data_IF_937236978742
#
_entry.id   IF_937236978742
#
_cell.length_a   1.000
_cell.length_b   1.000
_cell.length_c   1.000
_cell.angle_alpha   90.00
_cell.angle_beta   90.00
_cell.angle_gamma   90.00
#
_symmetry.space_group_name_H-M   'P 1'
#
loop_
_entity.id
_entity.type
_entity.pdbx_description
1 polymer ?
#
# COMPACT_ATOMS: atom_id res chain seq x y z
N UNK A 1 31.15 24.41 52.82
CA UNK A 1 30.26 24.89 51.87
C UNK A 1 30.05 25.42 50.30
N UNK A 2 31.34 25.91 50.21
CA UNK A 2 31.85 27.04 48.69
C UNK A 2 32.29 25.72 47.43
N UNK A 3 32.33 24.47 47.97
CA UNK A 3 32.98 23.83 46.92
C UNK A 3 31.29 22.88 45.88
N UNK A 4 31.06 22.24 47.09
CA UNK A 4 29.80 21.70 46.88
C UNK A 4 28.85 22.25 45.74
N UNK A 5 28.59 23.43 46.30
CA UNK A 5 27.64 24.19 44.72
C UNK A 5 28.27 24.52 43.38
N UNK A 6 29.62 24.84 43.27
CA UNK A 6 30.49 25.08 41.80
C UNK A 6 30.32 23.28 41.22
N UNK A 7 30.19 22.70 41.76
CA UNK A 7 30.25 21.00 40.92
C UNK A 7 29.15 21.13 40.94
N UNK A 8 27.91 20.97 41.32
CA UNK A 8 26.34 20.87 40.90
C UNK A 8 25.94 21.82 39.60
N UNK A 9 26.83 22.98 39.83
CA UNK A 9 26.40 24.12 38.97
C UNK A 9 27.47 23.56 37.19
N UNK A 10 28.53 23.32 37.76
CA UNK A 10 29.49 22.80 36.25
C UNK A 10 28.91 21.54 35.81
N UNK A 11 28.01 20.24 36.60
CA UNK A 11 27.39 19.53 35.83
C UNK A 11 25.80 19.86 35.33
N UNK A 12 25.46 20.70 35.65
CA UNK A 12 24.02 20.71 35.13
C UNK A 12 24.69 21.86 34.01
N UNK A 13 25.62 22.60 33.57
CA UNK A 13 26.46 23.03 32.39
C UNK A 13 26.45 22.20 31.18
N UNK A 14 27.25 21.26 31.73
CA UNK A 14 27.53 19.89 30.80
C UNK A 14 26.23 19.16 30.32
N UNK A 15 24.95 19.09 31.25
CA UNK A 15 23.89 18.34 31.23
C UNK A 15 22.92 19.06 29.77
N UNK A 16 23.33 20.42 30.33
CA UNK A 16 22.39 21.34 29.05
C UNK A 16 22.86 21.50 27.81
N UNK A 17 24.66 21.43 27.67
CA UNK A 17 25.16 20.99 26.88
C UNK A 17 25.03 19.72 26.16
N UNK A 18 24.82 18.84 26.76
CA UNK A 18 24.85 17.36 26.16
C UNK A 18 23.39 17.35 25.44
N UNK A 19 22.29 17.88 26.41
CA UNK A 19 20.80 17.85 25.89
C UNK A 19 20.75 18.95 25.15
N UNK A 20 21.19 20.16 24.69
CA UNK A 20 21.06 20.78 23.53
C UNK A 20 21.52 19.92 21.97
N UNK A 21 23.01 19.81 22.53
CA UNK A 21 23.90 18.99 21.14
C UNK A 21 22.82 17.85 20.91
N UNK A 22 22.28 16.69 21.99
CA UNK A 22 20.95 15.74 21.28
C UNK A 22 20.27 16.47 20.38
N UNK A 23 19.27 17.13 21.09
CA UNK A 23 18.02 18.32 20.81
C UNK A 23 18.48 18.95 18.75
N UNK A 24 20.31 19.18 18.62
CA UNK A 24 19.64 19.80 17.44
C UNK A 24 20.51 18.12 16.63
N UNK A 25 21.18 17.40 17.13
CA UNK A 25 21.04 15.99 16.18
C UNK A 25 19.59 15.37 15.75
N UNK A 26 18.56 15.48 16.47
CA UNK A 26 17.55 14.94 16.79
C UNK A 26 16.80 15.66 15.40
N UNK A 27 16.51 16.94 15.49
CA UNK A 27 15.73 17.88 14.82
C UNK A 27 16.43 17.48 13.48
N UNK A 28 18.07 17.67 13.31
CA UNK A 28 18.85 17.52 12.05
C UNK A 28 17.78 15.94 11.10
N UNK A 29 17.97 15.16 12.18
CA UNK A 29 17.92 13.39 11.31
C UNK A 29 15.93 13.82 10.98
N UNK A 30 15.31 14.23 11.56
CA UNK A 30 14.08 14.51 11.16
C UNK A 30 13.73 15.35 9.88
N UNK A 31 14.55 16.42 9.99
CA UNK A 31 14.51 17.06 8.63
C UNK A 31 15.20 16.55 7.56
N UNK A 32 15.95 15.86 7.09
CA UNK A 32 16.46 14.59 6.69
C UNK A 32 15.67 14.04 6.31
N UNK A 33 14.92 13.28 6.94
CA UNK A 33 14.25 12.17 6.90
C UNK A 33 12.46 12.73 5.91
N UNK A 34 12.47 13.94 6.35
CA UNK A 34 11.04 15.09 6.33
C UNK A 34 11.50 15.34 3.92
N UNK A 35 12.88 15.61 3.79
CA UNK A 35 13.05 15.77 2.39
C UNK A 35 13.07 14.87 1.92
N UNK A 36 13.70 13.63 2.27
CA UNK A 36 13.50 12.27 1.76
C UNK A 36 12.29 11.99 0.89
N UNK A 37 11.20 12.16 2.19
CA UNK A 37 9.63 11.68 1.56
C UNK A 37 9.09 12.56 0.95
N UNK A 38 9.71 13.95 1.07
CA UNK A 38 9.29 14.83 -0.36
C UNK A 38 9.92 14.52 -1.66
N UNK A 39 11.12 14.27 -1.82
CA UNK A 39 12.06 13.91 -2.75
C UNK A 39 11.06 12.50 -3.71
N UNK A 40 10.81 11.52 -3.14
CA UNK A 40 10.47 10.44 -3.00
C UNK A 40 9.09 10.86 -3.72
N UNK A 41 8.06 11.72 -3.67
CA UNK A 41 6.42 12.00 -3.77
C UNK A 41 6.96 12.59 -4.71
N UNK A 42 8.13 13.69 -4.90
CA UNK A 42 7.92 14.40 -6.05
C UNK A 42 8.59 13.66 -7.36
N UNK A 43 9.46 12.37 -7.35
CA UNK A 43 9.90 11.50 -7.85
C UNK A 43 8.39 10.86 -8.94
N UNK A 44 8.08 10.33 -7.63
CA UNK A 44 6.83 9.33 -7.85
C UNK A 44 5.65 10.27 -8.59
N UNK A 45 5.19 11.51 -8.57
CA UNK A 45 4.44 12.09 -8.87
C UNK A 45 5.03 12.69 -10.75
N UNK A 46 5.89 13.31 -10.70
CA UNK A 46 6.83 13.09 -12.11
C UNK A 46 6.45 11.50 -12.62
N UNK A 47 6.55 10.30 -12.62
CA UNK A 47 6.67 9.19 -12.85
C UNK A 47 5.20 8.97 -13.07
N UNK A 48 4.38 9.11 -12.41
CA UNK A 48 3.06 9.13 -12.71
C UNK A 48 2.32 10.44 -13.51
N UNK A 49 2.56 11.31 -13.88
CA UNK A 49 2.23 11.87 -14.64
C UNK A 49 3.05 11.67 -16.42
N UNK A 50 4.34 11.11 -15.81
CA UNK A 50 4.82 11.04 -17.32
C UNK A 50 4.00 9.70 -18.14
N UNK A 51 4.01 8.69 -16.99
CA UNK A 51 3.07 7.65 -17.49
C UNK A 51 1.93 8.13 -18.59
N UNK A 52 0.68 9.24 -17.94
CA UNK A 52 -0.27 9.41 -18.39
C UNK A 52 -0.63 10.27 -19.40
N UNK A 53 0.90 10.89 -19.73
CA UNK A 53 1.18 11.73 -20.67
C UNK A 53 1.45 10.56 -22.08
N UNK A 54 2.78 9.90 -21.62
CA UNK A 54 2.46 8.73 -22.44
C UNK A 54 1.40 8.15 -23.08
N UNK A 55 0.33 7.24 -22.28
CA UNK A 55 -0.96 7.27 -22.60
C UNK A 55 -1.71 8.14 -23.43
N UNK A 56 -1.68 9.61 -23.14
CA UNK A 56 -1.96 10.47 -23.70
C UNK A 56 -1.50 10.29 -25.45
N UNK A 57 -0.21 10.15 -25.52
CA UNK A 57 0.90 10.68 -26.85
C UNK A 57 0.73 9.04 -27.26
N UNK A 58 0.37 8.01 -27.25
CA UNK A 58 0.21 6.75 -27.69
C UNK A 58 -0.32 5.33 -26.68
N UNK A 59 -1.32 4.97 -27.42
CA UNK A 59 -2.27 4.15 -26.75
C UNK A 59 -1.20 2.50 -26.98
N UNK A 60 -0.41 2.38 -27.51
CA UNK A 60 0.20 1.38 -28.22
C UNK A 60 1.25 1.00 -26.92
N UNK A 61 1.79 1.64 -25.83
CA UNK A 61 2.65 1.44 -24.96
C UNK A 61 2.12 1.56 -23.68
N UNK A 62 1.03 1.64 -23.20
CA UNK A 62 0.18 1.54 -22.14
C UNK A 62 0.35 -0.04 -21.28
N UNK A 63 0.18 -0.63 -22.18
CA UNK A 63 0.21 -1.66 -21.69
C UNK A 63 1.66 -2.71 -21.60
N UNK A 64 2.44 -2.06 -21.60
CA UNK A 64 3.96 -2.47 -21.37
C UNK A 64 4.45 -1.53 -20.25
N UNK A 65 3.47 -0.83 -19.49
CA UNK A 65 4.19 -0.25 -18.21
C UNK A 65 3.96 -1.00 -16.99
N UNK A 66 5.64 -0.68 -16.18
CA UNK A 66 5.51 -1.31 -15.11
C UNK A 66 5.66 -0.85 -13.63
N UNK A 67 3.80 -1.36 -13.45
CA UNK A 67 3.47 -0.79 -12.59
C UNK A 67 3.75 -1.60 -11.02
N UNK A 68 4.71 -2.74 -11.31
CA UNK A 68 5.67 -3.23 -9.84
C UNK A 68 6.27 -2.22 -9.58
N UNK A 69 7.16 -1.32 -10.56
CA UNK A 69 7.71 -0.57 -9.87
C UNK A 69 7.26 0.80 -9.25
N UNK A 70 6.21 0.86 -9.67
CA UNK A 70 5.02 1.87 -9.20
C UNK A 70 4.72 1.66 -7.96
N UNK A 71 4.52 0.10 -7.67
CA UNK A 71 4.06 -0.70 -6.31
C UNK A 71 5.17 -0.61 -5.19
N UNK A 72 6.57 -0.51 -5.89
CA UNK A 72 7.61 -1.30 -4.92
C UNK A 72 8.03 0.67 -4.32
N UNK A 73 7.60 1.21 -5.10
CA UNK A 73 7.99 2.69 -4.86
C UNK A 73 6.91 3.23 -3.93
N UNK A 74 5.86 3.05 -4.08
CA UNK A 74 4.42 3.27 -2.90
C UNK A 74 4.76 2.41 -1.61
N UNK A 75 5.16 1.44 -2.01
CA UNK A 75 5.74 0.42 -0.01
C UNK A 75 6.71 1.55 0.23
N UNK A 76 7.74 2.03 -0.31
CA UNK A 76 9.02 2.71 0.10
C UNK A 76 8.44 4.11 0.85
N UNK A 77 7.59 4.47 -0.25
CA UNK A 77 7.49 5.97 0.44
C UNK A 77 6.31 6.09 1.84
N UNK A 78 5.55 4.97 1.42
CA UNK A 78 4.56 4.35 2.90
C UNK A 78 5.52 4.17 4.16
N UNK A 79 6.35 3.53 4.46
CA UNK A 79 7.11 2.92 5.03
C UNK A 79 7.84 4.64 5.59
N UNK A 80 8.74 5.45 4.61
CA UNK A 80 9.03 6.20 5.08
C UNK A 80 8.31 7.54 5.96
N UNK A 81 6.89 7.25 5.84
CA UNK A 81 5.82 8.02 5.99
C UNK A 81 5.51 7.54 7.56
N UNK A 82 5.44 6.39 7.57
CA UNK A 82 5.39 5.92 8.81
C UNK A 82 6.35 6.08 9.67
N UNK A 83 7.20 6.08 9.35
CA UNK A 83 8.56 6.33 10.54
C UNK A 83 8.50 7.92 10.70
N UNK A 84 8.06 8.54 10.00
CA UNK A 84 8.04 10.01 9.96
C UNK A 84 6.84 10.28 10.80
N UNK A 85 5.56 9.54 10.80
CA UNK A 85 4.31 9.51 11.42
C UNK A 85 4.55 9.22 13.11
N UNK A 86 5.32 7.90 13.52
CA UNK A 86 5.31 7.48 14.72
C UNK A 86 6.73 8.78 15.36
N UNK A 87 7.07 9.60 14.95
CA UNK A 87 8.28 10.64 15.22
C UNK A 87 7.65 11.89 15.76
N UNK A 88 6.64 12.44 15.01
CA UNK A 88 6.30 13.75 14.63
C UNK A 88 4.78 13.50 15.00
N UNK A 89 4.14 12.33 15.27
CA UNK A 89 2.48 12.41 15.65
C UNK A 89 1.48 12.37 14.18
N UNK A 90 0.68 12.14 14.58
CA UNK A 90 -0.02 11.94 13.13
C UNK A 90 -1.02 12.84 13.20
N UNK A 91 -0.98 14.00 13.83
CA UNK A 91 -1.78 15.49 14.11
C UNK A 91 -0.99 16.37 13.76
N UNK A 92 0.27 16.34 12.98
CA UNK A 92 1.39 17.21 12.84
C UNK A 92 1.01 17.75 10.95
N UNK A 93 0.75 18.79 10.80
CA UNK A 93 0.64 19.22 9.76
C UNK A 93 1.68 19.32 8.55
N UNK A 94 2.60 18.86 8.60
CA UNK A 94 3.48 18.35 7.57
C UNK A 94 3.06 16.74 7.20
N UNK A 95 2.88 16.09 8.18
CA UNK A 95 2.39 14.07 8.23
C UNK A 95 1.03 14.77 7.47
N UNK A 96 -0.10 15.56 8.10
CA UNK A 96 -1.37 15.17 7.61
C UNK A 96 -1.06 15.78 5.97
N UNK A 97 -0.02 16.70 5.56
CA UNK A 97 -0.18 17.42 4.30
C UNK A 97 0.67 16.09 3.08
N UNK A 98 1.28 15.48 3.91
CA UNK A 98 2.10 13.72 2.95
C UNK A 98 1.48 13.40 3.17
N UNK A 99 0.21 12.67 4.03
CA UNK A 99 -0.71 11.49 3.78
C UNK A 99 -1.40 12.29 2.61
N UNK A 100 -1.84 13.14 2.40
CA UNK A 100 -2.60 13.61 1.84
C UNK A 100 -1.89 13.29 -0.14
N UNK A 101 -1.00 13.91 0.21
CA UNK A 101 -0.01 13.38 -1.12
C UNK A 101 -0.29 11.85 -1.51
N UNK A 102 0.05 10.83 -0.31
CA UNK A 102 0.14 10.04 -0.64
C UNK A 102 -1.10 8.80 -0.70
N UNK A 103 -2.07 9.12 -0.54
CA UNK A 103 -3.27 8.96 -1.19
C UNK A 103 -3.89 9.34 -2.17
N UNK A 104 -3.29 10.48 -2.84
CA UNK A 104 -3.66 11.32 -4.51
C UNK A 104 -2.90 10.06 -5.08
N UNK A 105 -1.67 10.06 -5.09
CA UNK A 105 -0.69 9.07 -5.20
C UNK A 105 -1.31 7.70 -5.29
N UNK A 106 -2.02 7.02 -4.19
CA UNK A 106 -2.37 5.52 -4.15
C UNK A 106 -3.91 5.69 -4.98
N UNK A 107 -4.21 6.99 -5.45
CA UNK A 107 -5.57 6.60 -6.04
C UNK A 107 -5.70 6.09 -7.75
N UNK A 108 -4.31 7.49 -7.76
CA UNK A 108 -3.61 7.29 -9.09
C UNK A 108 -2.76 5.83 -9.50
N UNK A 109 -2.44 5.32 -9.05
CA UNK A 109 -2.02 3.88 -9.13
C UNK A 109 -3.90 3.18 -9.58
N UNK A 110 -4.13 3.08 -8.48
CA UNK A 110 -5.74 2.23 -8.37
C UNK A 110 -6.33 3.06 -9.99
N UNK A 111 -6.50 3.88 -10.52
CA UNK A 111 -7.18 4.11 -12.16
C UNK A 111 -5.97 3.64 -12.53
N UNK A 112 -4.84 3.77 -12.91
CA UNK A 112 -4.08 3.20 -13.62
C UNK A 112 -3.93 1.50 -13.97
N UNK A 113 -4.34 0.78 -12.55
CA UNK A 113 -4.87 -0.53 -12.59
C UNK A 113 -6.01 -0.95 -13.07
N UNK A 114 -6.89 -0.06 -12.93
CA UNK A 114 -8.43 -0.63 -13.19
C UNK A 114 -8.27 0.21 -15.18
N UNK A 115 -7.41 0.58 -15.11
CA UNK A 115 -7.49 0.75 -17.27
C UNK A 115 -6.97 -0.13 -17.65
N UNK A 116 -5.39 -0.54 -16.96
CA UNK A 116 -4.77 -1.93 -17.70
C UNK A 116 -5.82 -3.11 -17.48
N UNK A 117 -6.31 -2.96 -16.20
CA UNK A 117 -7.81 -4.44 -16.24
C UNK A 117 -8.59 -4.21 -17.43
N UNK A 118 -8.97 -3.35 -17.84
CA UNK A 118 -10.10 -2.76 -19.05
C UNK A 118 -9.64 -3.19 -20.55
N UNK A 119 -8.53 -2.18 -20.48
CA UNK A 119 -7.52 -2.12 -22.12
C UNK A 119 -6.31 -3.30 -22.08
N UNK A 120 -5.79 -3.73 -21.02
CA UNK A 120 -4.71 -4.82 -21.55
C UNK A 120 -5.47 -5.90 -21.68
N UNK A 121 -6.42 -6.14 -20.72
CA UNK A 121 -6.68 -7.69 -20.36
C UNK A 121 -5.95 -8.40 -19.42
N UNK A 122 -5.52 -7.61 -18.25
CA UNK A 122 -4.76 -8.08 -17.31
C UNK A 122 -5.46 -8.43 -16.03
N UNK A 123 -5.15 -9.34 -15.55
CA UNK A 123 -6.11 -9.68 -14.13
C UNK A 123 -5.38 -8.77 -12.90
N UNK A 124 -5.67 -7.70 -13.05
CA UNK A 124 -4.70 -7.04 -11.58
C UNK A 124 -6.12 -7.61 -10.53
N UNK A 125 -5.76 -7.51 -9.15
CA UNK A 125 -6.64 -7.38 -8.26
C UNK A 125 -6.50 -6.71 -7.27
N UNK A 126 -7.69 -5.67 -7.10
CA UNK A 126 -7.74 -4.56 -6.42
C UNK A 126 -8.45 -4.45 -5.22
N UNK A 127 -7.55 -4.26 -4.33
CA UNK A 127 -8.43 -4.31 -2.57
C UNK A 127 -8.13 -2.97 -2.13
N UNK A 128 -9.51 -2.21 -1.76
CA UNK A 128 -9.73 -1.02 -1.23
C UNK A 128 -9.93 -1.29 -0.26
N UNK A 129 -9.10 -0.69 1.08
CA UNK A 129 -9.77 -1.06 2.32
C UNK A 129 -10.12 0.67 3.32
N UNK A 130 -11.29 0.84 3.19
CA UNK A 130 -11.58 2.07 4.06
C UNK A 130 -11.84 1.97 5.39
N UNK A 131 -10.98 2.91 6.39
CA UNK A 131 -11.13 3.16 7.80
C UNK A 131 -11.13 4.01 8.69
N UNK A 132 -11.03 3.91 10.05
CA UNK A 132 -11.10 5.42 10.59
C UNK A 132 -10.53 5.23 11.62
N UNK A 133 -9.47 6.16 12.34
CA UNK A 133 -8.62 6.43 13.25
C UNK A 133 -8.98 6.88 14.37
N UNK A 134 -10.30 7.24 14.57
CA UNK A 134 -11.27 7.77 15.77
C UNK A 134 -11.65 6.70 16.20
N UNK A 135 -11.80 6.90 17.77
CA UNK A 135 -12.32 6.17 18.54
C UNK A 135 -13.97 6.31 18.34
N UNK A 136 -14.06 7.33 17.94
CA UNK A 136 -15.82 7.98 18.47
C UNK A 136 -16.31 8.14 17.02
N UNK A 137 -16.17 7.36 15.83
CA UNK A 137 -16.46 7.83 14.85
C UNK A 137 -18.26 7.51 13.79
N UNK A 138 -18.49 8.41 13.51
CA UNK A 138 -19.59 8.33 13.47
C UNK A 138 -20.09 7.37 11.93
N UNK A 139 -18.64 6.93 11.20
CA UNK A 139 -18.99 6.05 10.84
C UNK A 139 -18.28 4.36 10.86
N UNK A 140 -17.95 4.44 12.40
CA UNK A 140 -17.33 3.62 12.42
C UNK A 140 -16.67 2.92 13.77
N UNK A 141 -16.15 1.81 14.29
CA UNK A 141 -14.87 1.63 15.50
C UNK A 141 -13.51 1.24 14.77
N UNK A 142 -12.47 2.36 15.17
CA UNK A 142 -11.42 2.00 15.08
C UNK A 142 -10.54 0.61 15.59
N UNK A 143 -11.36 -0.12 16.60
CA UNK A 143 -10.65 -1.31 17.08
C UNK A 143 -11.52 -2.02 15.81
N UNK A 144 -12.50 -2.53 15.32
CA UNK A 144 -12.72 -3.45 14.44
C UNK A 144 -11.61 -3.06 12.92
N UNK A 145 -11.65 -1.87 13.08
CA UNK A 145 -11.21 -1.27 11.36
C UNK A 145 -9.66 -1.96 11.65
N UNK A 146 -8.90 -1.90 13.10
CA UNK A 146 -7.78 -2.02 13.48
C UNK A 146 -7.64 -3.75 13.18
N UNK A 147 -8.40 -4.27 13.31
CA UNK A 147 -8.39 -5.98 13.31
C UNK A 147 -8.17 -6.20 12.36
N UNK A 148 -9.48 -5.75 11.53
CA UNK A 148 -9.61 -6.42 9.63
C UNK A 148 -8.17 -5.67 8.98
N UNK A 149 -7.67 -4.74 9.42
CA UNK A 149 -6.55 -4.18 8.63
C UNK A 149 -5.36 -5.66 8.87
N UNK A 150 -5.21 -5.85 10.09
CA UNK A 150 -4.24 -7.35 10.47
C UNK A 150 -4.60 -8.39 9.72
N UNK A 151 -5.78 -8.51 9.74
CA UNK A 151 -6.74 -9.57 8.25
C UNK A 151 -6.28 -9.67 6.97
N UNK A 152 -6.34 -8.43 6.87
CA UNK A 152 -5.85 -8.20 5.17
C UNK A 152 -4.70 -8.33 5.19
N UNK A 153 -3.99 -7.60 6.08
CA UNK A 153 -2.43 -7.96 5.72
C UNK A 153 -1.94 -9.05 5.53
N UNK A 154 -2.03 -9.97 6.34
CA UNK A 154 -1.86 -11.48 7.01
C UNK A 154 -2.11 -12.25 5.43
N UNK A 155 -3.83 -12.29 5.43
CA UNK A 155 -4.38 -13.19 4.26
C UNK A 155 -3.86 -12.28 2.48
N UNK A 156 -3.83 -11.61 2.39
CA UNK A 156 -2.89 -11.06 0.98
C UNK A 156 -1.92 -11.11 0.94
N UNK A 157 -0.71 -11.36 1.78
CA UNK A 157 0.57 -11.77 2.21
C UNK A 157 0.25 -13.50 1.79
N UNK A 158 -0.35 -14.11 2.41
CA UNK A 158 -0.54 -15.88 2.09
C UNK A 158 -1.04 -16.41 0.86
N UNK A 159 -1.99 -15.26 0.50
CA UNK A 159 -2.19 -15.55 -1.09
C UNK A 159 -1.30 -15.31 -2.31
N UNK A 160 -0.64 -14.17 -2.15
CA UNK A 160 0.54 -13.29 -3.20
C UNK A 160 1.36 -15.13 -2.80
N UNK A 161 2.36 -15.41 -2.00
CA UNK A 161 2.82 -16.21 -1.70
C UNK A 161 2.45 -17.54 -2.33
N UNK A 162 1.28 -18.12 -2.41
CA UNK A 162 0.64 -18.98 -3.05
C UNK A 162 0.66 -18.69 -4.63
N UNK A 163 0.23 -17.46 -5.04
CA UNK A 163 0.03 -17.03 -6.51
C UNK A 163 1.57 -17.43 -7.10
N UNK A 164 2.43 -16.91 -6.49
CA UNK A 164 3.96 -17.20 -7.15
C UNK A 164 4.34 -18.78 -6.82
N UNK A 165 4.00 -19.19 -6.07
CA UNK A 165 4.35 -20.76 -5.85
C UNK A 165 3.86 -21.29 -7.12
N UNK A 166 2.56 -21.22 -7.62
CA UNK A 166 1.73 -22.18 -8.40
C UNK A 166 2.35 -21.55 -9.85
N UNK A 167 2.84 -20.14 -9.89
CA UNK A 167 3.44 -19.77 -11.17
C UNK A 167 4.24 -20.22 -11.63
N UNK A 168 5.50 -20.30 -10.31
CA UNK A 168 6.62 -21.54 -10.99
C UNK A 168 6.78 -22.71 -10.68
N UNK A 169 5.92 -23.26 -10.62
CA UNK A 169 5.50 -24.82 -10.67
C UNK A 169 4.82 -25.03 -12.20
N UNK A 170 3.89 -24.11 -12.79
CA UNK A 170 3.44 -24.01 -13.81
C UNK A 170 4.52 -23.92 -15.18
N UNK A 171 5.67 -23.13 -14.67
CA UNK A 171 6.85 -22.91 -15.31
C UNK A 171 8.08 -23.68 -15.64
N UNK A 172 7.96 -24.89 -14.55
CA UNK A 172 8.74 -25.85 -14.59
C UNK A 172 8.00 -26.83 -15.52
N UNK A 173 6.85 -27.36 -15.47
CA UNK A 173 6.02 -28.35 -15.82
C UNK A 173 6.02 -27.98 -17.37
N UNK A 174 6.06 -26.93 -18.15
CA UNK A 174 6.29 -27.03 -19.23
C UNK A 174 7.26 -27.65 -20.07
N UNK A 175 8.71 -26.52 -19.47
CA UNK A 175 9.75 -26.94 -19.75
C UNK A 175 10.16 -28.60 -20.49
N UNK A 176 9.50 -29.42 -19.25
CA UNK A 176 9.67 -31.39 -19.68
C UNK A 176 9.40 -31.48 -21.02
N UNK A 177 8.05 -30.56 -21.65
CA UNK A 177 6.82 -31.42 -22.29
C UNK A 177 6.93 -30.62 -23.70
N UNK A 178 8.08 -29.74 -24.12
CA UNK A 178 8.30 -29.13 -25.30
C UNK A 178 9.89 -28.84 -25.70
N UNK A 179 9.80 -29.87 -27.03
CA UNK A 179 11.14 -29.19 -27.69
C UNK A 179 10.78 -28.55 -29.28
N UNK A 180 9.33 -28.01 -29.36
CA UNK A 180 9.41 -27.03 -30.47
C UNK A 180 9.34 -25.37 -29.87
N UNK A 181 10.35 -24.92 -30.81
CA UNK A 181 10.94 -23.77 -31.14
C UNK A 181 9.91 -22.56 -31.85
N UNK A 182 8.59 -22.42 -31.21
CA UNK A 182 7.83 -21.20 -31.46
C UNK A 182 6.98 -20.70 -30.20
N UNK A 183 8.03 -19.93 -29.54
CA UNK A 183 7.04 -19.45 -28.23
C UNK A 183 7.20 -18.00 -28.52
N UNK A 184 5.62 -18.16 -28.88
CA UNK A 184 4.66 -17.19 -29.02
C UNK A 184 4.66 -16.97 -27.03
N UNK A 185 5.48 -15.50 -27.06
CA UNK A 185 5.76 -15.44 -24.96
C UNK A 185 4.26 -14.87 -24.55
N UNK A 186 3.69 -15.84 -24.67
CA UNK A 186 2.65 -15.57 -23.55
C UNK A 186 3.13 -15.10 -21.95
N UNK A 187 3.61 -14.00 -21.86
CA UNK A 187 4.10 -13.64 -20.61
C UNK A 187 3.12 -13.98 -19.86
N UNK A 188 2.64 -14.85 -18.79
CA UNK A 188 1.74 -14.98 -18.16
C UNK A 188 1.78 -13.86 -16.90
N UNK A 189 0.29 -13.19 -17.08
CA UNK A 189 0.66 -11.62 -16.51
C UNK A 189 0.36 -12.09 -15.16
N UNK A 190 1.66 -11.76 -14.39
CA UNK A 190 1.74 -12.31 -12.56
C UNK A 190 -0.09 -11.71 -11.70
N UNK A 191 -0.55 -12.83 -11.48
CA UNK A 191 -1.63 -12.23 -10.62
C UNK A 191 -1.35 -11.82 -9.27
N UNK A 192 -1.98 -10.81 -8.87
CA UNK A 192 -1.31 -10.06 -7.32
C UNK A 192 -2.84 -9.53 -7.12
N UNK A 193 -2.16 -9.40 -5.95
CA UNK A 193 -3.45 -8.23 -4.66
C UNK A 193 -3.07 -7.51 -4.61
N UNK A 194 -3.20 -6.15 -4.73
CA UNK A 194 -2.76 -5.04 -4.88
C UNK A 194 -3.24 -4.13 -3.69
N UNK A 195 -3.12 -3.68 -2.36
CA UNK A 195 -4.00 -3.45 -1.38
C UNK A 195 -3.71 -1.68 -1.40
N UNK A 196 -4.65 -1.24 -1.16
CA UNK A 196 -4.98 0.19 -0.79
C UNK A 196 -5.51 0.68 0.19
N UNK A 197 -5.57 1.76 1.27
CA UNK A 197 -6.02 2.00 2.45
C UNK A 197 -6.24 3.67 2.37
N UNK A 198 -7.59 3.81 3.15
CA UNK A 198 -7.64 4.95 3.12
C UNK A 198 -8.50 5.99 4.23
N UNK A 199 -8.35 6.72 5.23
CA UNK A 199 -8.72 7.24 6.11
C UNK A 199 -9.87 7.94 5.42
N UNK A 200 -11.06 7.47 6.28
CA UNK A 200 -12.51 7.90 6.21
C UNK A 200 -12.52 9.45 6.50
N UNK A 201 -11.55 10.14 7.78
CA UNK A 201 -11.40 11.13 7.92
C UNK A 201 -10.52 12.67 6.88
N UNK A 202 -10.06 11.42 6.20
CA UNK A 202 -9.37 12.46 5.17
C UNK A 202 -9.60 13.66 4.37
N UNK A 203 -9.20 14.73 4.75
CA UNK A 203 -9.50 16.07 4.09
C UNK A 203 -9.26 15.95 2.45
N UNK A 204 -8.86 14.76 1.71
CA UNK A 204 -8.99 14.56 0.88
C UNK A 204 -10.25 14.56 -0.18
N UNK A 205 -10.17 15.55 -1.48
CA UNK A 205 -11.15 15.61 -2.42
C UNK A 205 -11.35 13.97 -3.29
N UNK A 206 -10.33 13.31 -3.38
CA UNK A 206 -10.13 12.56 -4.44
C UNK A 206 -10.64 11.12 -3.55
N UNK A 207 -9.97 10.89 -2.09
CA UNK A 207 -10.74 10.08 -1.03
C UNK A 207 -12.03 10.29 -0.99
N UNK A 208 -12.60 11.30 -1.01
CA UNK A 208 -14.27 11.83 -0.89
C UNK A 208 -14.62 11.32 -1.90
N UNK A 209 -14.25 11.30 -2.81
CA UNK A 209 -14.88 10.50 -4.35
C UNK A 209 -14.88 9.47 -4.07
N UNK A 210 -14.21 8.76 -4.11
CA UNK A 210 -13.95 7.37 -3.75
C UNK A 210 -15.12 6.70 -2.72
N UNK A 211 -15.29 7.53 -1.64
CA UNK A 211 -16.65 6.79 -0.68
C UNK A 211 -17.95 7.20 -1.18
N UNK A 212 -17.78 8.47 -2.22
CA UNK A 212 -18.92 8.29 -2.91
C UNK A 212 -18.96 7.40 -4.29
N UNK A 213 -18.45 7.03 -5.13
CA UNK A 213 -18.30 6.10 -5.90
C UNK A 213 -18.56 4.68 -5.33
N UNK A 214 -18.02 4.29 -3.97
CA UNK A 214 -18.11 2.90 -3.57
C UNK A 214 -19.60 2.85 -2.18
N UNK A 215 -20.25 4.18 -2.28
CA UNK A 215 -21.38 4.15 -1.37
C UNK A 215 -21.21 3.59 0.04
N UNK A 216 -19.50 4.05 0.20
CA UNK A 216 -18.83 3.90 1.73
C UNK A 216 -20.35 4.87 3.06
N UNK A 217 -20.86 4.22 3.73
CA UNK A 217 -21.63 4.78 4.92
C UNK A 217 -21.35 4.51 5.71
N UNK A 218 -20.27 3.23 6.34
CA UNK A 218 -19.75 2.46 7.34
C UNK A 218 -18.33 1.96 7.20
N UNK A 219 -17.70 2.10 8.15
CA UNK A 219 -16.15 1.49 8.36
C UNK A 219 -16.57 0.14 9.48
N UNK A 220 -15.28 -0.80 9.24
CA UNK A 220 -14.35 -1.17 7.80
C UNK A 220 -15.14 -1.42 6.84
N UNK A 221 -14.81 -1.02 5.77
CA UNK A 221 -15.17 -1.54 4.77
C UNK A 221 -14.28 -1.55 3.69
N UNK A 222 -14.39 -2.73 2.78
CA UNK A 222 -13.44 -3.58 1.72
C UNK A 222 -14.04 -3.55 0.71
N UNK A 223 -13.31 -3.32 -0.21
CA UNK A 223 -14.15 -3.41 -2.01
C UNK A 223 -13.35 -4.29 -2.63
N UNK A 224 -13.63 -5.18 -3.24
CA UNK A 224 -12.35 -6.12 -3.79
C UNK A 224 -13.00 -6.59 -5.38
N UNK A 225 -12.58 -5.81 -6.30
CA UNK A 225 -12.78 -5.87 -7.60
C UNK A 225 -13.75 -5.34 -7.82
N UNK A 226 -14.50 -3.61 -7.19
CA UNK A 226 -15.52 -2.88 -7.53
C UNK A 226 -16.56 -3.47 -6.64
N UNK A 227 -16.58 -4.76 -5.81
CA UNK A 227 -17.76 -5.89 -5.09
C UNK A 227 -17.49 -4.63 -3.62
N UNK A 228 -18.35 -4.23 -3.06
CA UNK A 228 -18.48 -3.57 -1.61
C UNK A 228 -18.65 -4.95 -0.50
N UNK A 229 -18.14 -5.22 0.22
CA UNK A 229 -17.84 -5.82 1.67
C UNK A 229 -17.92 -4.92 3.08
N UNK A 230 -18.54 -5.53 3.81
CA UNK A 230 -18.71 -4.60 5.14
C UNK A 230 -17.02 -5.77 5.90
N UNK A 231 -17.03 -5.55 7.14
CA UNK A 231 -16.37 -6.62 8.16
C UNK A 231 -16.09 -7.96 7.65
N UNK A 232 -15.06 -7.96 7.33
CA UNK A 232 -14.42 -9.52 6.46
C UNK A 232 -13.89 -10.35 7.65
N UNK A 233 -14.31 -11.33 8.64
CA UNK A 233 -13.28 -11.91 8.94
C UNK A 233 -12.38 -13.30 8.06
N UNK A 234 -11.54 -13.57 8.88
CA UNK A 234 -9.95 -14.34 8.13
C UNK A 234 -10.84 -15.21 7.27
N UNK A 235 -11.76 -15.84 7.04
CA UNK A 235 -11.71 -17.51 6.48
C UNK A 235 -12.76 -16.75 5.49
N UNK A 236 -13.49 -16.00 5.69
CA UNK A 236 -14.32 -15.20 4.23
C UNK A 236 -13.60 -14.55 3.37
N UNK A 237 -12.86 -14.10 4.12
CA UNK A 237 -11.74 -13.03 2.85
C UNK A 237 -10.53 -13.86 2.44
N UNK A 238 -10.19 -15.07 3.16
CA UNK A 238 -9.65 -16.17 2.03
C UNK A 238 -10.47 -17.03 1.12
N UNK A 239 -12.01 -17.28 1.76
CA UNK A 239 -12.66 -17.24 0.30
C UNK A 239 -12.62 -16.81 -0.92
N UNK A 240 -13.08 -15.48 -0.94
CA UNK A 240 -13.51 -14.57 -1.36
C UNK A 240 -12.18 -14.60 -2.37
N UNK A 241 -10.39 -14.17 -1.78
CA UNK A 241 -9.76 -14.13 -2.45
C UNK A 241 -9.20 -15.49 -3.12
N UNK A 242 -9.46 -16.55 -2.72
CA UNK A 242 -8.99 -17.83 -3.71
C UNK A 242 -10.35 -18.04 -4.81
N UNK A 243 -11.64 -17.69 -4.37
CA UNK A 243 -12.68 -17.84 -5.52
C UNK A 243 -12.01 -16.68 -6.67
N UNK A 244 -12.27 -15.47 -6.53
CA UNK A 244 -12.23 -14.20 -7.39
C UNK A 244 -10.70 -14.58 -8.53
N UNK A 245 -9.63 -14.86 -7.62
CA UNK A 245 -8.20 -15.22 -7.97
C UNK A 245 -8.57 -16.55 -8.60
N UNK A 246 -9.38 -17.53 -8.67
CA UNK A 246 -9.33 -18.89 -9.20
C UNK A 246 -7.79 -19.55 -8.74
N UNK A 247 -7.60 -19.39 -7.37
CA UNK A 247 -6.59 -20.40 -6.97
C UNK A 247 -6.59 -21.63 -7.34
N UNK A 248 -8.24 -22.13 -7.16
CA UNK A 248 -8.76 -23.41 -7.32
C UNK A 248 -8.49 -23.71 -9.06
N UNK A 249 -7.30 -24.43 -9.11
CA UNK A 249 -7.68 -25.38 -10.50
C UNK A 249 -8.39 -26.46 -9.62
N UNK A 250 -9.42 -27.42 -10.44
CA UNK A 250 -9.90 -28.20 -9.52
C UNK A 250 -8.84 -29.20 -9.25
N UNK A 251 -8.76 -29.70 -7.10
CA UNK A 251 -7.94 -30.91 -6.98
C UNK A 251 -8.50 -31.89 -8.16
N UNK A 252 -7.75 -32.96 -8.73
CA UNK A 252 -8.07 -33.99 -9.14
C UNK A 252 -8.38 -34.70 -8.09
N UNK A 253 -9.54 -35.02 -7.65
CA UNK A 253 -10.09 -36.23 -6.65
C UNK A 253 -9.38 -37.38 -7.86
N UNK A 254 -8.46 -37.42 -7.35
CA UNK A 254 -8.14 -39.40 -7.84
C UNK A 254 -9.55 -40.11 -7.04
N UNK A 255 -10.51 -39.85 -7.38
CA UNK A 255 -11.81 -40.78 -6.72
C UNK A 255 -11.98 -41.32 -8.12
N UNK A 256 -11.34 -42.54 -9.19
CA UNK A 256 -11.46 -43.58 -9.64
C UNK A 256 -10.98 -45.22 -9.16
N UNK A 257 -11.62 -46.08 -8.84
CA UNK A 257 -11.77 -47.48 -8.80
C UNK A 257 -10.68 -48.41 -9.29
#
# INVERSE_FOLDING_TARGET
MYGDKKIFITALVFAVIIFLFGLLVGNYIVTSKMDEVRLSEESFIIDLLGMEMQDEISDEHFCELDVEKSLRKKMVLGKMLTTLEERLGKENKDIIQKKEIYELIQIKIIKNLEKMKNECNRSNNILIYFYTNKQNDVMGSADDCNDESKIIENVVYDVNERIKKNESDVMYNNTDNNRDNNTDNNIGYKRNIYVFAFDVNSENLATYAMLKKYEIKKVPATIINDKKYDYLSKEHLTEILEKELALNYPRKENDSR
#
